data_IF_061679989360
#
_entry.id   IF_061679989360
#
_cell.length_a   1.000
_cell.length_b   1.000
_cell.length_c   1.000
_cell.angle_alpha   90.00
_cell.angle_beta   90.00
_cell.angle_gamma   90.00
#
_symmetry.space_group_name_H-M   'P 1'
#
loop_
_entity.id
_entity.type
_entity.pdbx_description
1 polymer ?
#
# COMPACT_ATOMS: atom_id res chain seq x y z
N UNK A 1 26.43 0.75 -20.88
CA UNK A 1 25.58 1.95 -19.44
C UNK A 1 23.78 1.30 -19.50
N UNK A 2 23.50 1.55 -20.35
CA UNK A 2 21.72 1.54 -20.33
C UNK A 2 21.54 0.21 -19.93
N UNK A 3 21.84 -1.01 -19.98
CA UNK A 3 21.25 -2.05 -18.95
C UNK A 3 21.16 -1.70 -17.62
N UNK A 4 22.51 -1.72 -17.32
CA UNK A 4 22.34 -1.54 -15.81
C UNK A 4 20.83 -0.05 -15.14
N UNK A 5 21.00 0.95 -15.89
CA UNK A 5 20.23 1.69 -15.99
C UNK A 5 18.82 1.10 -15.67
N UNK A 6 18.55 0.48 -16.77
CA UNK A 6 16.78 -0.14 -17.01
C UNK A 6 16.76 -1.22 -15.76
N UNK A 7 17.66 -2.11 -15.30
CA UNK A 7 17.27 -2.91 -14.24
C UNK A 7 17.62 -2.52 -13.17
N UNK A 8 18.22 -1.42 -12.84
CA UNK A 8 18.04 -0.57 -11.45
C UNK A 8 16.60 0.12 -11.73
N UNK A 9 16.30 0.51 -12.54
CA UNK A 9 15.03 1.04 -12.67
C UNK A 9 13.79 0.52 -12.44
N UNK A 10 13.81 -0.48 -12.69
CA UNK A 10 12.95 -1.86 -12.36
C UNK A 10 12.97 -1.96 -11.05
N UNK A 11 13.90 -2.40 -10.19
CA UNK A 11 14.01 -2.75 -8.67
C UNK A 11 14.22 -1.57 -8.24
N UNK A 12 14.46 -0.09 -8.51
CA UNK A 12 13.57 0.71 -7.33
C UNK A 12 12.14 0.87 -7.73
N UNK A 13 11.45 0.57 -8.74
CA UNK A 13 9.88 0.56 -8.82
C UNK A 13 9.19 -0.16 -8.03
N UNK A 14 9.72 -1.65 -7.81
CA UNK A 14 9.91 -2.46 -7.44
C UNK A 14 9.40 -2.55 -5.73
N UNK A 15 10.84 -1.86 -5.16
CA UNK A 15 11.00 -1.08 -3.84
C UNK A 15 9.74 -0.29 -3.54
N UNK A 16 9.49 0.59 -4.18
CA UNK A 16 8.58 1.58 -4.27
C UNK A 16 6.79 0.57 -3.95
N UNK A 17 6.73 -0.41 -4.65
CA UNK A 17 5.47 -0.93 -4.76
C UNK A 17 5.57 -1.95 -3.62
N UNK A 18 6.15 -2.16 -2.95
CA UNK A 18 6.34 -3.02 -1.58
C UNK A 18 6.49 -2.07 -0.46
N UNK A 19 7.25 -0.96 -0.43
CA UNK A 19 6.95 -0.11 0.32
C UNK A 19 5.32 0.55 0.60
N UNK A 20 4.79 1.01 -0.94
CA UNK A 20 3.25 1.40 -0.54
C UNK A 20 2.24 0.41 -0.49
N UNK A 21 2.41 -1.24 -0.67
CA UNK A 21 2.00 -2.19 -0.22
C UNK A 21 1.62 -2.19 1.15
N UNK A 22 2.84 -1.92 2.16
CA UNK A 22 2.94 -2.30 3.83
C UNK A 22 2.14 -1.06 4.03
N UNK A 23 2.48 0.01 3.52
CA UNK A 23 1.84 1.36 4.00
C UNK A 23 0.67 0.97 3.96
N UNK A 24 -0.65 0.95 2.65
CA UNK A 24 -1.56 0.54 2.72
C UNK A 24 -2.24 -0.95 3.64
N UNK A 25 -1.52 -1.87 3.67
CA UNK A 25 -1.89 -2.64 4.21
C UNK A 25 -1.74 -1.63 5.95
N UNK A 26 -1.16 -1.52 6.60
CA UNK A 26 -1.16 -0.42 7.83
C UNK A 26 -2.55 0.58 8.31
N UNK A 27 -2.35 1.13 7.50
CA UNK A 27 -3.55 1.97 7.10
C UNK A 27 -4.93 1.30 7.37
N UNK A 28 -4.85 0.05 6.14
CA UNK A 28 -6.11 -0.51 6.62
C UNK A 28 -6.71 -1.06 7.97
N UNK A 29 -5.22 -1.86 8.41
CA UNK A 29 -5.38 -2.71 9.70
C UNK A 29 -5.70 -1.68 10.92
N UNK A 30 -4.92 -0.09 10.83
CA UNK A 30 -5.48 0.88 11.62
C UNK A 30 -6.82 1.76 11.67
N UNK A 31 -7.40 1.42 10.58
CA UNK A 31 -8.80 2.17 9.87
C UNK A 31 -9.65 0.41 10.58
N UNK A 32 -9.59 -0.51 10.61
CA UNK A 32 -10.12 -2.29 11.03
C UNK A 32 -10.45 -1.78 12.30
N UNK A 33 -9.14 -1.45 13.28
CA UNK A 33 -9.51 -0.58 14.29
C UNK A 33 -10.16 -0.48 14.84
N UNK A 34 -10.09 0.69 14.30
CA UNK A 34 -11.80 2.08 14.45
C UNK A 34 -12.76 1.47 14.49
N UNK A 35 -13.17 1.03 13.16
CA UNK A 35 -13.76 0.34 12.81
C UNK A 35 -15.01 -0.46 13.82
N UNK A 36 -13.82 -1.38 14.46
CA UNK A 36 -14.53 -2.51 15.52
C UNK A 36 -14.90 -1.33 17.08
N UNK A 37 -13.66 -0.47 17.23
CA UNK A 37 -13.74 0.42 18.74
C UNK A 37 -15.37 1.49 18.11
N UNK A 38 -15.33 1.77 17.12
CA UNK A 38 -16.91 2.48 16.81
C UNK A 38 -17.78 1.29 16.83
N UNK A 39 -18.01 0.09 16.81
CA UNK A 39 -18.67 -0.75 16.81
C UNK A 39 -19.40 -0.75 18.75
N UNK A 40 -18.21 -0.76 19.25
CA UNK A 40 -17.79 -1.52 20.81
C UNK A 40 -18.90 -0.43 21.53
N UNK A 41 -18.27 1.15 21.06
CA UNK A 41 -18.74 2.34 21.82
C UNK A 41 -19.93 2.67 21.21
N UNK A 42 -20.27 2.44 19.97
CA UNK A 42 -21.89 2.44 19.58
C UNK A 42 -23.07 1.37 20.74
N UNK A 43 -22.40 0.41 20.35
CA UNK A 43 -22.75 -0.30 21.24
C UNK A 43 -23.45 0.02 22.77
N UNK A 44 -21.96 0.30 23.50
CA UNK A 44 -22.14 0.44 24.65
C UNK A 44 -22.88 1.96 24.58
N UNK A 45 -22.76 3.46 24.25
CA UNK A 45 -23.50 4.39 24.32
C UNK A 45 -24.77 3.64 24.25
N UNK A 46 -25.66 2.84 23.57
CA UNK A 46 -26.88 2.47 23.50
C UNK A 46 -27.64 2.22 24.94
N UNK A 47 -26.78 1.50 25.31
CA UNK A 47 -26.82 0.68 26.77
C UNK A 47 -26.83 1.20 27.46
N UNK A 48 -25.75 2.22 27.62
CA UNK A 48 -25.88 3.53 28.58
C UNK A 48 -26.74 4.29 28.98
N UNK A 49 -27.39 4.50 27.30
CA UNK A 49 -28.60 5.06 27.55
C UNK A 49 -29.90 4.76 28.01
N UNK A 50 -29.86 3.43 27.27
CA UNK A 50 -30.90 2.57 28.38
C UNK A 50 -30.81 2.57 30.07
N UNK A 51 -29.84 2.06 30.39
CA UNK A 51 -29.71 2.39 31.80
C UNK A 51 -30.04 3.55 32.56
N UNK A 52 -29.31 4.72 31.78
CA UNK A 52 -30.13 6.13 32.30
C UNK A 52 -31.58 6.35 32.45
N UNK A 53 -32.13 5.56 31.55
CA UNK A 53 -33.13 6.09 31.13
C UNK A 53 -34.58 5.43 32.14
N UNK A 54 -33.93 4.24 32.37
CA UNK A 54 -34.39 3.25 33.47
C UNK A 54 -34.24 3.82 35.37
N UNK A 55 -32.80 4.68 35.32
CA UNK A 55 -32.82 4.96 36.67
C UNK A 55 -33.18 6.86 36.69
N UNK A 56 -33.46 7.24 35.51
CA UNK A 56 -34.28 8.55 35.52
C UNK A 56 -35.93 7.89 36.13
N UNK A 57 -36.84 7.01 35.64
CA UNK A 57 -38.02 6.84 36.17
C UNK A 57 -37.85 6.29 37.27
N UNK A 58 -36.64 5.90 37.82
CA UNK A 58 -36.95 5.53 39.38
C UNK A 58 -36.30 6.89 40.50
N UNK A 59 -36.10 7.75 39.79
CA UNK A 59 -35.57 9.31 40.36
C UNK A 59 -34.17 8.94 40.53
N UNK A 60 -33.19 9.94 39.73
CA UNK A 60 -31.99 9.82 39.98
C UNK A 60 -31.35 12.02 40.55
N UNK A 61 -30.91 11.68 41.49
CA UNK A 61 -29.85 13.10 42.02
C UNK A 61 -29.40 14.06 41.06
N UNK A 62 -29.16 15.44 41.18
CA UNK A 62 -28.96 16.17 40.51
C UNK A 62 -27.61 15.93 40.09
N UNK A 63 -26.65 15.73 40.98
CA UNK A 63 -25.30 15.09 40.86
C UNK A 63 -25.04 14.00 39.76
N UNK A 64 -25.98 12.59 39.96
CA UNK A 64 -25.84 11.68 39.33
C UNK A 64 -26.15 11.92 37.66
N UNK A 65 -26.96 13.10 37.37
CA UNK A 65 -27.96 13.55 36.43
C UNK A 65 -26.45 14.07 35.78
N UNK A 66 -25.82 14.98 36.12
CA UNK A 66 -24.52 15.74 35.61
C UNK A 66 -23.52 14.76 35.19
N UNK A 67 -23.17 13.49 35.90
CA UNK A 67 -22.25 12.59 35.39
C UNK A 67 -22.53 11.86 34.49
N UNK A 68 -24.23 11.82 34.69
CA UNK A 68 -24.19 11.12 33.08
C UNK A 68 -24.20 11.66 31.92
N UNK A 69 -24.77 13.18 32.07
CA UNK A 69 -24.05 14.05 31.12
C UNK A 69 -23.19 14.00 31.01
N UNK A 70 -22.02 14.29 31.83
CA UNK A 70 -20.49 14.33 31.53
C UNK A 70 -19.83 13.40 30.69
N UNK A 71 -20.32 12.03 31.20
CA UNK A 71 -19.76 10.72 30.51
C UNK A 71 -20.30 10.67 29.27
N UNK A 72 -21.92 10.96 28.95
CA UNK A 72 -22.48 10.52 27.46
C UNK A 72 -21.21 11.48 26.19
N UNK A 73 -21.11 12.75 26.80
CA UNK A 73 -20.36 14.03 26.16
C UNK A 73 -18.93 13.32 26.14
N UNK A 74 -18.53 12.70 26.92
CA UNK A 74 -17.01 12.56 26.39
C UNK A 74 -17.15 11.02 25.67
N UNK A 75 -17.97 9.95 25.97
CA UNK A 75 -18.59 9.37 24.92
C UNK A 75 -18.38 9.56 23.61
N UNK A 76 -19.68 10.67 23.46
CA UNK A 76 -19.68 10.98 21.83
C UNK A 76 -18.76 11.57 21.52
N UNK A 77 -17.33 12.47 21.95
CA UNK A 77 -16.35 12.63 21.11
C UNK A 77 -15.46 11.62 20.81
N UNK A 78 -15.25 10.51 22.37
CA UNK A 78 -14.34 9.44 21.22
C UNK A 78 -14.84 8.66 19.97
N UNK A 79 -16.40 8.75 20.34
CA UNK A 79 -16.83 7.94 19.12
C UNK A 79 -16.62 8.82 17.28
N UNK A 80 -17.25 10.63 17.90
CA UNK A 80 -16.16 10.81 16.59
C UNK A 80 -15.05 10.99 15.91
N UNK A 81 -13.95 10.65 17.29
CA UNK A 81 -12.94 10.53 16.54
C UNK A 81 -12.16 9.20 15.79
N UNK A 82 -13.10 8.80 16.02
CA UNK A 82 -13.34 6.91 15.35
C UNK A 82 -13.73 6.94 14.23
N UNK A 83 -14.48 7.71 13.85
CA UNK A 83 -15.70 8.08 12.52
C UNK A 83 -14.28 8.99 11.56
N UNK A 84 -13.78 10.00 12.30
CA UNK A 84 -12.95 10.89 11.66
C UNK A 84 -11.50 9.99 11.41
N UNK A 85 -10.91 9.33 12.10
CA UNK A 85 -9.68 8.52 11.87
C UNK A 85 -10.50 7.23 10.67
N UNK A 86 -11.57 6.84 10.74
CA UNK A 86 -11.94 6.36 9.67
C UNK A 86 -11.53 6.88 8.41
N UNK A 87 -12.44 7.61 8.18
CA UNK A 87 -12.84 8.66 7.12
C UNK A 87 -11.89 9.15 6.76
N UNK A 88 -10.55 9.67 7.79
CA UNK A 88 -9.22 9.63 7.12
C UNK A 88 -8.61 8.83 6.34
N UNK A 89 -8.45 7.16 7.37
CA UNK A 89 -7.64 6.33 6.52
C UNK A 89 -8.16 5.73 5.37
N UNK A 90 -9.30 6.05 4.68
CA UNK A 90 -10.33 6.06 3.88
C UNK A 90 -9.26 6.61 2.62
N UNK A 91 -9.41 8.10 2.94
CA UNK A 91 -8.77 8.84 1.95
C UNK A 91 -7.54 8.58 1.81
N UNK A 92 -6.74 8.24 2.52
CA UNK A 92 -5.31 8.09 2.79
C UNK A 92 -5.05 6.46 1.67
N UNK A 93 -5.87 5.79 2.25
CA UNK A 93 -6.02 4.68 1.55
C UNK A 93 -6.11 4.59 -0.20
N UNK A 94 -7.37 5.04 -0.09
CA UNK A 94 -7.51 5.50 -1.96
C UNK A 94 -6.54 6.68 -2.34
N UNK A 95 -5.38 7.33 -1.75
CA UNK A 95 -4.64 8.31 -2.60
C UNK A 95 -2.87 7.14 -2.74
N UNK A 96 -2.80 6.40 -1.73
CA UNK A 96 -1.97 5.34 -1.72
C UNK A 96 -2.15 4.25 -2.54
N UNK A 97 -3.59 4.13 -2.84
CA UNK A 97 -3.41 2.90 -4.24
C UNK A 97 -3.31 3.89 -5.72
N UNK A 98 -3.80 4.81 -5.55
CA UNK A 98 -3.52 5.26 -6.86
C UNK A 98 -1.56 5.56 -7.07
N UNK A 99 -0.80 5.79 -6.18
CA UNK A 99 0.34 5.90 -5.96
C UNK A 99 1.04 4.58 -6.21
N UNK A 100 0.43 3.35 -5.95
CA UNK A 100 0.89 2.45 -6.32
C UNK A 100 0.49 1.40 -7.49
N UNK A 101 -0.45 1.68 -7.52
CA UNK A 101 -1.05 1.93 -9.52
C UNK A 101 -0.44 2.32 -10.30
N UNK A 102 0.36 3.86 -9.83
CA UNK A 102 1.00 4.19 -11.13
C UNK A 102 2.47 3.63 -11.00
N UNK A 103 3.11 3.20 -9.43
CA UNK A 103 4.37 2.69 -9.52
C UNK A 103 4.41 1.06 -10.18
N UNK A 104 2.72 0.21 -10.26
CA UNK A 104 3.06 -0.87 -11.09
C UNK A 104 2.87 -0.46 -11.94
N UNK A 105 2.29 0.26 -13.22
CA UNK A 105 2.40 0.49 -14.37
C UNK A 105 3.88 1.18 -15.12
N UNK A 106 4.72 1.88 -14.14
CA UNK A 106 6.31 2.04 -14.03
C UNK A 106 6.99 1.07 -13.93
N UNK A 107 6.52 0.36 -12.82
CA UNK A 107 7.57 -1.41 -12.89
C UNK A 107 7.48 -1.88 -13.96
N UNK A 108 5.67 -2.04 -14.66
CA UNK A 108 5.99 -3.24 -16.10
C UNK A 108 6.20 -2.58 -17.05
N UNK A 109 6.60 -1.34 -17.09
CA UNK A 109 7.37 -0.65 -18.42
C UNK A 109 8.79 -0.55 -18.30
N UNK A 110 9.50 -0.62 -17.35
CA UNK A 110 10.79 -0.79 -16.92
C UNK A 110 11.14 -2.32 -17.14
N UNK A 111 9.94 -3.31 -17.19
CA UNK A 111 10.52 -4.90 -16.99
C UNK A 111 10.46 -5.05 -18.24
N UNK A 112 9.87 -4.05 -19.14
CA UNK A 112 9.91 -4.52 -20.90
C UNK A 112 10.93 -4.21 -21.14
N UNK A 113 11.32 -2.69 -21.02
CA UNK A 113 12.40 -2.29 -21.63
C UNK A 113 13.87 -2.91 -21.68
N UNK A 114 13.94 -3.62 -19.83
CA UNK A 114 15.08 -4.41 -19.43
C UNK A 114 14.85 -5.40 -20.58
N UNK A 115 13.75 -6.05 -20.49
CA UNK A 115 13.45 -7.29 -21.77
C UNK A 115 13.88 -7.34 -22.86
N UNK A 116 13.54 -6.06 -23.59
CA UNK A 116 13.72 -5.81 -24.97
C UNK A 116 15.48 -5.73 -24.91
N UNK A 117 15.97 -4.66 -24.24
CA UNK A 117 17.10 -4.52 -24.07
C UNK A 117 18.35 -5.83 -23.76
N UNK A 118 17.97 -6.91 -23.16
CA UNK A 118 18.54 -7.52 -22.60
C UNK A 118 18.58 -8.76 -24.10
N UNK A 119 17.59 -8.54 -24.45
CA UNK A 119 16.76 -9.57 -26.08
C UNK A 119 17.98 -9.09 -27.29
N UNK A 120 18.21 -7.58 -27.24
CA UNK A 120 18.83 -6.71 -28.31
C UNK A 120 20.48 -7.11 -27.79
N UNK A 121 20.89 -7.14 -26.67
CA UNK A 121 22.79 -7.15 -26.49
C UNK A 121 22.61 -8.79 -27.02
N UNK A 122 22.10 -9.88 -26.57
CA UNK A 122 22.22 -11.34 -27.24
C UNK A 122 22.39 -11.40 -28.35
N UNK A 123 21.29 -10.61 -28.98
CA UNK A 123 21.70 -10.86 -30.52
C UNK A 123 22.63 -10.12 -31.06
N UNK A 124 23.12 -9.09 -30.52
CA UNK A 124 24.52 -8.32 -30.78
C UNK A 124 25.24 -9.69 -30.66
N UNK A 125 25.93 -9.68 -29.45
CA UNK A 125 26.76 -10.88 -29.12
C UNK A 125 26.83 -11.96 -30.02
N UNK A 126 25.32 -12.62 -30.20
CA UNK A 126 25.59 -13.98 -30.90
C UNK A 126 25.98 -13.82 -32.67
N UNK A 127 25.86 -12.31 -33.32
CA UNK A 127 26.78 -11.46 -34.50
C UNK A 127 27.58 -11.75 -34.38
N UNK A 128 28.24 -11.59 -33.32
CA UNK A 128 29.66 -11.09 -33.38
C UNK A 128 30.40 -12.29 -32.81
N UNK A 129 29.82 -13.45 -32.03
CA UNK A 129 30.41 -14.52 -32.35
C UNK A 129 30.37 -15.22 -32.99
N UNK A 130 29.52 -15.23 -34.19
CA UNK A 130 29.75 -16.06 -35.56
C UNK A 130 30.74 -15.26 -36.36
N UNK A 131 30.99 -13.73 -36.11
CA UNK A 131 31.40 -13.02 -37.36
C UNK A 131 33.26 -13.74 -36.69
N UNK A 132 33.17 -13.66 -35.52
CA UNK A 132 34.51 -14.29 -35.10
C UNK A 132 35.11 -15.63 -35.77
N UNK A 133 33.60 -16.41 -35.67
CA UNK A 133 34.08 -17.66 -35.99
C UNK A 133 34.16 -18.02 -37.69
N UNK A 134 33.62 -17.30 -38.21
CA UNK A 134 33.71 -17.05 -39.75
C UNK A 134 35.15 -16.66 -39.99
N UNK A 135 35.62 -15.89 -39.26
CA UNK A 135 36.90 -15.37 -39.63
C UNK A 135 37.99 -16.14 -39.23
N UNK A 136 38.13 -16.88 -38.23
CA UNK A 136 38.39 -18.56 -37.65
C UNK A 136 38.88 -19.38 -38.71
N UNK A 137 37.55 -19.75 -38.99
CA UNK A 137 37.53 -20.84 -39.79
C UNK A 137 38.35 -20.50 -41.52
N UNK A 138 38.14 -19.10 -42.15
CA UNK A 138 38.79 -18.29 -43.00
C UNK A 138 40.38 -18.27 -42.92
N UNK A 139 40.83 -17.98 -41.82
CA UNK A 139 42.33 -18.27 -41.55
C UNK A 139 42.66 -19.63 -41.38
N UNK A 140 41.75 -20.82 -40.77
CA UNK A 140 42.57 -21.66 -41.05
C UNK A 140 42.37 -22.33 -42.54
N UNK A 141 41.93 -21.93 -43.59
CA UNK A 141 41.76 -22.48 -44.80
C UNK A 141 42.98 -21.75 -45.71
N UNK A 142 43.38 -19.89 -45.23
CA UNK A 142 44.37 -19.95 -45.90
C UNK A 142 45.77 -20.30 -44.67
N UNK A 143 46.27 -21.02 -44.06
CA UNK A 143 47.13 -21.90 -43.71
C UNK A 143 47.45 -23.57 -43.88
N UNK A 144 46.03 -23.89 -44.72
CA UNK A 144 46.30 -25.60 -45.17
C UNK A 144 46.72 -25.45 -46.71
N UNK A 145 47.09 -24.08 -47.11
CA UNK A 145 47.40 -24.14 -49.12
C UNK A 145 48.54 -23.81 -48.51
#
# INVERSE_FOLDING_TARGET
MKHKTFSLLEKIEKKKIEKETIKIKNIYLHKKKHIKQLKLLSGYQQEYLRKIHDKLILGVSVHQWQNYNSFISVLEVIIQDNINTIKKDEKIIQESFKIWSKNQIQGNIWKHLNMIHKRKILRIKKIKDAIINDSHIQLKFFKKV
#
